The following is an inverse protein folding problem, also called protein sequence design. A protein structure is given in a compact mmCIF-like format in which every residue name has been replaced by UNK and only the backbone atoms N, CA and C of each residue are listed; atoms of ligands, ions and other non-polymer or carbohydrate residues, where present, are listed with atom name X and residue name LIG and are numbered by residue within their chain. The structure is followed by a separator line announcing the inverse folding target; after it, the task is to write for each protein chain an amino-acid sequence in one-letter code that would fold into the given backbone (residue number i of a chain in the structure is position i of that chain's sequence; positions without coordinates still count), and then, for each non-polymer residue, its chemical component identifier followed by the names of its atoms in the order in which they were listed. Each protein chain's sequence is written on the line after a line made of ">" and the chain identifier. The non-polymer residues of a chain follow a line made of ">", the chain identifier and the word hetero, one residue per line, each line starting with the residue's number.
data_IF_627628422571
#
_entry.id   IF_627628422571
#
_cell.length_a   1.000
_cell.length_b   1.000
_cell.length_c   1.000
_cell.angle_alpha   90.00
_cell.angle_beta   90.00
_cell.angle_gamma   90.00
#
_symmetry.space_group_name_H-M   'P 1'
#
loop_
_entity.id
_entity.type
_entity.pdbx_description
1 polymer ?
#
# COMPACT_ATOMS: atom_id res chain seq x y z
N UNK A 1 -27.25 -18.51 -57.93
CA UNK A 1 -26.44 -19.00 -57.02
C UNK A 1 -26.42 -18.29 -56.12
N UNK A 2 -27.03 -19.24 -54.91
CA UNK A 2 -27.33 -19.12 -53.35
C UNK A 2 -25.86 -18.99 -52.80
N UNK A 3 -25.24 -17.91 -52.27
CA UNK A 3 -23.90 -18.50 -51.50
C UNK A 3 -24.63 -18.26 -50.05
N UNK A 4 -25.01 -19.54 -49.54
CA UNK A 4 -24.60 -19.79 -48.18
C UNK A 4 -23.53 -19.49 -47.60
N UNK A 5 -23.98 -18.59 -46.63
CA UNK A 5 -22.63 -17.58 -45.48
C UNK A 5 -23.65 -18.73 -44.86
N UNK A 6 -21.74 -19.91 -44.33
CA UNK A 6 -22.13 -20.68 -42.95
C UNK A 6 -21.55 -20.26 -41.92
N UNK A 7 -22.28 -19.37 -41.03
CA UNK A 7 -21.81 -18.56 -39.80
C UNK A 7 -21.60 -19.95 -38.95
N UNK A 8 -20.60 -19.75 -38.62
CA UNK A 8 -19.87 -20.98 -37.89
C UNK A 8 -20.31 -20.12 -36.56
N UNK A 9 -21.28 -20.48 -35.67
CA UNK A 9 -21.12 -19.84 -34.31
C UNK A 9 -20.37 -20.82 -33.42
N UNK A 10 -19.02 -19.98 -33.35
CA UNK A 10 -18.23 -20.03 -32.47
C UNK A 10 -18.91 -20.47 -31.04
N UNK A 11 -19.16 -22.11 -30.65
CA UNK A 11 -19.47 -22.38 -29.29
C UNK A 11 -18.35 -21.75 -28.27
N UNK A 12 -19.02 -20.38 -27.67
CA UNK A 12 -18.73 -20.34 -26.64
C UNK A 12 -18.48 -20.91 -25.56
N UNK A 13 -17.47 -21.41 -24.94
CA UNK A 13 -17.38 -22.63 -24.13
C UNK A 13 -18.31 -21.83 -22.72
N UNK A 14 -18.67 -22.70 -22.13
CA UNK A 14 -19.93 -22.30 -21.30
C UNK A 14 -19.74 -22.48 -19.81
N UNK A 15 -18.15 -22.14 -19.66
CA UNK A 15 -17.38 -22.09 -18.69
C UNK A 15 -15.68 -21.45 -18.91
N UNK A 16 -15.60 -20.87 -18.42
CA UNK A 16 -13.64 -20.26 -18.58
C UNK A 16 -13.29 -20.72 -17.55
N UNK A 17 -13.54 -21.40 -16.43
CA UNK A 17 -12.30 -21.56 -15.75
C UNK A 17 -12.75 -23.21 -15.35
N UNK A 18 -12.22 -24.08 -15.47
CA UNK A 18 -12.06 -25.19 -15.74
C UNK A 18 -10.98 -26.00 -14.53
N UNK A 19 -11.15 -26.43 -12.85
CA UNK A 19 -10.36 -27.33 -11.86
C UNK A 19 -10.47 -28.88 -12.10
N UNK A 20 -9.00 -29.17 -12.16
CA UNK A 20 -9.29 -30.95 -11.75
C UNK A 20 -8.57 -31.02 -10.54
N UNK A 21 -9.07 -31.67 -9.72
CA UNK A 21 -8.78 -32.23 -8.22
C UNK A 21 -8.14 -33.42 -8.05
N UNK A 22 -6.87 -33.92 -7.72
CA UNK A 22 -6.20 -35.31 -7.49
C UNK A 22 -5.87 -35.03 -6.31
N UNK A 23 -6.58 -36.39 -5.39
CA UNK A 23 -6.38 -36.46 -4.57
C UNK A 23 -6.77 -35.44 -3.50
N UNK A 24 -8.05 -34.56 -4.00
CA UNK A 24 -8.96 -33.38 -3.27
C UNK A 24 -10.22 -33.92 -3.77
N UNK A 25 -10.50 -35.06 -3.97
CA UNK A 25 -11.96 -35.03 -4.55
C UNK A 25 -13.08 -35.00 -4.07
N UNK A 26 -13.00 -34.27 -3.25
CA UNK A 26 -14.29 -34.03 -2.01
C UNK A 26 -14.13 -32.77 -1.41
N UNK A 27 -12.85 -31.95 -1.96
CA UNK A 27 -12.68 -30.33 -1.36
C UNK A 27 -13.46 -29.66 -1.70
N UNK A 28 -13.69 -28.72 -0.82
CA UNK A 28 -14.34 -27.24 -1.25
C UNK A 28 -13.50 -26.37 -1.61
N UNK A 29 -13.66 -25.42 -2.51
CA UNK A 29 -12.77 -24.68 -2.94
C UNK A 29 -13.64 -22.96 -3.02
N UNK A 30 -12.91 -22.04 -2.06
CA UNK A 30 -13.39 -21.19 -2.47
C UNK A 30 -12.59 -19.83 -3.37
N UNK A 31 -13.32 -19.39 -4.11
CA UNK A 31 -12.76 -18.96 -5.35
C UNK A 31 -13.52 -17.17 -4.84
N UNK A 32 -12.36 -16.05 -5.21
CA UNK A 32 -12.52 -14.85 -4.69
C UNK A 32 -12.28 -14.06 -6.04
N UNK A 33 -12.79 -13.25 -6.62
CA UNK A 33 -12.74 -12.61 -7.73
C UNK A 33 -13.17 -10.80 -7.31
N UNK A 34 -12.20 -10.12 -8.54
CA UNK A 34 -12.67 -8.60 -8.07
C UNK A 34 -11.79 -8.03 -9.35
N UNK A 35 -12.12 -6.59 -10.04
CA UNK A 35 -11.72 -6.59 -10.65
C UNK A 35 -9.99 -5.90 -10.83
N UNK A 36 -9.34 -6.78 -11.91
CA UNK A 36 -7.93 -6.22 -11.51
C UNK A 36 -7.80 -4.75 -11.34
N UNK A 37 -8.46 -3.98 -11.47
CA UNK A 37 -7.70 -2.67 -11.20
C UNK A 37 -8.43 -2.17 -9.83
N UNK A 38 -9.12 -3.04 -9.22
CA UNK A 38 -9.71 -2.91 -8.07
C UNK A 38 -8.44 -3.48 -7.07
N UNK A 39 -7.86 -4.59 -7.56
CA UNK A 39 -6.75 -4.96 -6.53
C UNK A 39 -5.55 -4.76 -6.85
N UNK A 40 -5.59 -3.77 -8.19
CA UNK A 40 -4.15 -2.35 -7.83
C UNK A 40 -4.11 -1.35 -7.05
N UNK A 41 -5.49 -0.91 -7.04
CA UNK A 41 -5.51 -0.34 -5.73
C UNK A 41 -5.47 -0.45 -4.59
N UNK A 42 -5.80 -1.38 -4.06
CA UNK A 42 -5.83 -2.01 -2.62
C UNK A 42 -7.74 -1.93 -2.21
N UNK A 43 -8.24 -1.90 -3.31
CA UNK A 43 -9.83 -1.67 -2.87
C UNK A 43 -10.61 -3.16 -3.03
N UNK A 44 -10.33 -3.73 -1.99
CA UNK A 44 -11.31 -4.78 -1.56
C UNK A 44 -12.81 -4.91 -1.81
N UNK A 45 -13.46 -3.46 -1.70
CA UNK A 45 -14.99 -3.19 -1.43
C UNK A 45 -15.79 -4.66 -2.32
N UNK A 46 -15.07 -4.45 -3.73
CA UNK A 46 -15.71 -5.04 -4.89
C UNK A 46 -15.73 -6.73 -4.99
N UNK A 47 -14.92 -7.26 -3.93
CA UNK A 47 -14.57 -8.90 -4.04
C UNK A 47 -15.82 -9.51 -4.23
N UNK A 48 -15.89 -10.60 -4.66
CA UNK A 48 -17.02 -11.78 -4.77
C UNK A 48 -15.83 -12.84 -3.95
N UNK A 49 -17.00 -13.66 -3.52
CA UNK A 49 -16.37 -14.69 -2.80
C UNK A 49 -17.73 -15.63 -3.15
N UNK A 50 -17.29 -17.06 -4.00
CA UNK A 50 -18.30 -18.34 -4.61
C UNK A 50 -17.45 -19.53 -3.59
N UNK A 51 -18.49 -20.28 -3.33
CA UNK A 51 -17.61 -22.01 -2.64
C UNK A 51 -17.89 -22.45 -4.28
N UNK A 52 -16.91 -23.46 -4.63
CA UNK A 52 -16.94 -24.18 -5.57
C UNK A 52 -17.09 -25.65 -4.88
N UNK A 53 -18.09 -26.75 -5.03
CA UNK A 53 -17.78 -27.96 -5.29
C UNK A 53 -17.53 -28.76 -6.19
N UNK A 54 -16.50 -29.45 -6.40
CA UNK A 54 -16.26 -30.45 -7.08
C UNK A 54 -17.35 -31.76 -7.29
N UNK A 55 -17.40 -31.68 -9.01
CA UNK A 55 -18.40 -33.20 -9.01
C UNK A 55 -17.31 -34.30 -9.76
N UNK A 56 -17.07 -35.13 -9.19
CA UNK A 56 -16.08 -36.26 -9.72
C UNK A 56 -14.71 -35.66 -9.87
N UNK A 57 -14.12 -34.92 -8.78
CA UNK A 57 -12.69 -34.53 -8.96
C UNK A 57 -12.88 -33.03 -10.19
N UNK A 58 -14.00 -32.28 -10.22
CA UNK A 58 -14.06 -31.55 -11.75
C UNK A 58 -14.85 -30.23 -10.77
N UNK A 59 -14.36 -29.46 -10.83
CA UNK A 59 -15.04 -27.66 -10.85
C UNK A 59 -14.99 -27.27 -12.13
N UNK A 60 -16.72 -26.69 -12.54
CA UNK A 60 -16.12 -25.93 -13.81
C UNK A 60 -17.58 -24.72 -13.94
N UNK A 61 -16.79 -23.40 -13.83
CA UNK A 61 -16.97 -22.33 -13.26
C UNK A 61 -16.47 -21.20 -14.00
N UNK A 62 -17.85 -19.70 -14.09
CA UNK A 62 -17.58 -18.52 -14.66
C UNK A 62 -16.98 -17.75 -14.33
N UNK A 63 -15.58 -17.09 -14.25
CA UNK A 63 -15.70 -15.46 -13.93
C UNK A 63 -15.82 -14.76 -14.46
N UNK A 64 -16.63 -14.02 -14.53
CA UNK A 64 -17.50 -12.54 -15.43
C UNK A 64 -16.09 -11.60 -15.30
N UNK A 65 -16.15 -11.56 -16.75
CA UNK A 65 -14.93 -10.37 -17.07
C UNK A 65 -15.36 -9.39 -17.67
N UNK A 66 -16.66 -9.21 -17.94
CA UNK A 66 -17.31 -7.76 -18.44
C UNK A 66 -16.55 -6.96 -19.40
N UNK A 67 -15.87 -7.47 -20.42
CA UNK A 67 -14.84 -6.87 -21.13
C UNK A 67 -13.33 -6.26 -20.48
N UNK A 68 -13.16 -6.27 -19.20
CA UNK A 68 -11.56 -6.08 -18.04
C UNK A 68 -11.28 -7.08 -17.35
N UNK A 69 -10.13 -7.53 -17.54
CA UNK A 69 -9.32 -8.63 -16.71
C UNK A 69 -9.81 -8.69 -14.94
N UNK A 70 -9.70 -9.67 -14.79
CA UNK A 70 -10.27 -9.71 -13.61
C UNK A 70 -8.85 -10.58 -12.44
N UNK A 71 -8.60 -10.06 -11.36
CA UNK A 71 -8.13 -10.73 -10.55
C UNK A 71 -8.80 -12.18 -10.03
N UNK A 72 -8.25 -13.41 -9.70
CA UNK A 72 -9.06 -14.25 -8.74
C UNK A 72 -8.27 -14.97 -8.23
N UNK A 73 -8.27 -15.72 -6.86
CA UNK A 73 -7.42 -15.96 -5.76
C UNK A 73 -8.97 -17.36 -5.75
N UNK A 74 -7.96 -18.47 -5.62
CA UNK A 74 -8.64 -20.05 -5.05
C UNK A 74 -7.84 -20.22 -4.11
N UNK A 75 -8.69 -21.24 -2.95
CA UNK A 75 -8.11 -21.49 -1.61
C UNK A 75 -9.14 -22.78 -1.59
N UNK A 76 -8.15 -23.59 -0.73
CA UNK A 76 -8.30 -25.26 -0.15
C UNK A 76 -9.08 -25.33 0.72
N UNK A 77 -10.20 -24.95 1.23
CA UNK A 77 -10.97 -24.69 2.31
C UNK A 77 -10.40 -25.75 3.37
N UNK A 78 -10.27 -27.06 3.58
CA UNK A 78 -9.84 -27.72 4.35
C UNK A 78 -8.16 -27.86 4.80
N UNK A 79 -7.81 -27.64 3.92
CA UNK A 79 -6.24 -27.08 4.14
C UNK A 79 -6.02 -26.01 4.64
N UNK A 80 -6.54 -25.21 4.88
CA UNK A 80 -6.70 -23.91 5.21
C UNK A 80 -6.39 -24.04 6.95
N UNK A 81 -7.26 -24.61 7.79
CA UNK A 81 -7.39 -24.83 9.25
C UNK A 81 -6.88 -25.96 9.62
N UNK A 82 -5.82 -25.82 10.55
CA UNK A 82 -5.29 -26.56 11.47
C UNK A 82 -6.42 -27.26 12.43
N UNK A 83 -6.25 -28.80 12.66
CA UNK A 83 -7.44 -29.44 13.95
C UNK A 83 -6.87 -28.91 15.09
N UNK A 84 -7.81 -28.08 15.92
CA UNK A 84 -7.64 -27.64 17.23
C UNK A 84 -7.24 -26.09 17.27
N UNK A 85 -6.61 -25.65 16.11
CA UNK A 85 -6.22 -24.15 16.60
C UNK A 85 -6.84 -23.07 15.32
N UNK A 86 -8.15 -22.75 15.31
CA UNK A 86 -8.68 -22.04 14.50
C UNK A 86 -8.17 -20.47 14.25
N UNK A 87 -7.08 -20.49 14.78
CA UNK A 87 -6.32 -18.97 14.32
C UNK A 87 -5.34 -19.30 13.24
N UNK A 88 -4.57 -20.32 13.25
CA UNK A 88 -3.50 -21.02 12.52
C UNK A 88 -4.19 -21.58 11.42
N UNK A 89 -3.70 -21.15 10.00
CA UNK A 89 -4.00 -21.56 8.48
C UNK A 89 -2.78 -22.15 8.24
N UNK A 90 -3.00 -23.19 7.46
CA UNK A 90 -2.00 -24.36 7.35
C UNK A 90 -1.97 -23.49 5.64
N UNK A 91 -0.01 -23.63 5.64
CA UNK A 91 -0.22 -22.87 4.28
C UNK A 91 -0.12 -23.53 2.96
N UNK A 92 -0.96 -25.01 3.19
CA UNK A 92 -1.18 -25.64 2.11
C UNK A 92 -2.26 -25.33 1.38
N UNK A 93 -3.55 -25.05 2.01
CA UNK A 93 -4.55 -24.76 1.59
C UNK A 93 -4.43 -22.91 1.27
N UNK A 94 -3.44 -22.04 1.64
CA UNK A 94 -3.66 -20.62 1.28
C UNK A 94 -3.75 -20.63 -0.02
N UNK A 95 -4.42 -19.18 -0.20
CA UNK A 95 -4.64 -18.63 -1.19
C UNK A 95 -3.70 -18.22 -2.91
N UNK A 96 -4.42 -18.41 -4.00
CA UNK A 96 -3.40 -18.80 -5.08
C UNK A 96 -4.13 -17.91 -5.95
N UNK A 97 -3.16 -16.85 -6.55
CA UNK A 97 -3.54 -15.62 -7.06
C UNK A 97 -3.16 -16.07 -8.32
N UNK A 98 -4.09 -15.58 -9.56
CA UNK A 98 -4.31 -15.29 -11.13
C UNK A 98 -4.76 -14.19 -11.14
N UNK A 99 -4.73 -14.45 -12.85
CA UNK A 99 -5.27 -13.46 -13.58
C UNK A 99 -6.07 -14.02 -14.74
N UNK A 100 -7.55 -13.66 -14.56
CA UNK A 100 -8.63 -14.15 -15.84
C UNK A 100 -8.90 -13.19 -17.01
N UNK A 101 -8.67 -13.11 -18.11
CA UNK A 101 -8.72 -12.56 -18.91
C UNK A 101 -9.44 -13.11 -20.23
N UNK A 102 -10.47 -13.24 -20.26
CA UNK A 102 -11.50 -14.10 -21.29
C UNK A 102 -10.76 -15.43 -21.70
N UNK A 103 -9.57 -16.02 -21.16
CA UNK A 103 -9.12 -17.25 -21.46
C UNK A 103 -9.78 -18.25 -20.60
N UNK A 104 -9.90 -19.52 -21.68
CA UNK A 104 -10.12 -20.64 -21.36
C UNK A 104 -9.25 -21.02 -20.20
N UNK A 105 -9.49 -21.34 -18.81
CA UNK A 105 -8.36 -21.63 -17.87
C UNK A 105 -8.34 -23.03 -17.53
N UNK A 106 -7.57 -23.57 -18.06
CA UNK A 106 -7.51 -24.87 -17.26
C UNK A 106 -6.28 -25.37 -16.29
N UNK A 107 -7.12 -25.66 -15.09
CA UNK A 107 -5.69 -25.86 -13.78
C UNK A 107 -6.16 -27.45 -13.20
N UNK A 108 -4.78 -27.90 -12.83
CA UNK A 108 -4.65 -29.09 -12.19
C UNK A 108 -4.23 -29.03 -10.73
N UNK A 109 -4.76 -28.74 -9.95
CA UNK A 109 -4.71 -28.96 -8.25
C UNK A 109 -4.24 -30.93 -7.75
N UNK A 110 -3.21 -30.90 -7.37
CA UNK A 110 -2.70 -31.93 -7.16
C UNK A 110 -2.63 -32.04 -5.49
N UNK A 111 -2.65 -32.61 -4.46
CA UNK A 111 -2.27 -32.87 -3.32
C UNK A 111 -1.17 -33.92 -3.36
N UNK A 112 -0.12 -33.16 -2.76
CA UNK A 112 0.96 -33.92 -2.37
C UNK A 112 1.50 -34.30 -0.62
N UNK A 113 2.49 -34.63 -0.29
CA UNK A 113 2.18 -35.63 1.20
C UNK A 113 2.59 -34.16 1.83
N UNK A 114 2.55 -33.33 1.85
CA UNK A 114 2.80 -31.92 2.33
C UNK A 114 2.31 -30.14 1.82
N UNK A 115 1.62 -30.08 0.80
CA UNK A 115 1.11 -28.94 -0.17
C UNK A 115 0.61 -29.26 -1.19
N UNK A 116 -0.01 -28.84 -1.82
CA UNK A 116 -1.16 -28.57 -3.03
C UNK A 116 -0.03 -28.02 -4.04
N UNK A 117 0.24 -28.74 -5.31
CA UNK A 117 0.71 -28.05 -6.29
C UNK A 117 -0.28 -27.46 -7.02
N UNK A 118 -0.07 -26.48 -8.11
CA UNK A 118 -1.07 -26.01 -8.75
C UNK A 118 -0.43 -26.05 -10.41
N UNK A 119 -0.72 -26.90 -11.12
CA UNK A 119 -0.53 -26.78 -12.83
C UNK A 119 -1.54 -26.21 -13.80
N UNK A 120 -1.18 -25.15 -14.53
CA UNK A 120 -1.76 -24.89 -15.16
C UNK A 120 -1.59 -25.13 -16.52
N UNK A 121 -2.99 -26.26 -17.41
CA UNK A 121 -2.79 -26.89 -17.92
C UNK A 121 -2.76 -26.40 -19.41
N UNK A 122 -4.20 -25.38 -19.29
CA UNK A 122 -4.38 -24.11 -20.33
C UNK A 122 -4.78 -22.75 -19.79
N UNK A 123 -4.38 -21.84 -20.19
CA UNK A 123 -4.80 -20.30 -20.24
C UNK A 123 -3.25 -19.85 -20.43
N UNK A 124 -2.88 -18.53 -20.40
CA UNK A 124 -2.25 -17.35 -20.31
C UNK A 124 -1.29 -17.69 -19.87
N UNK A 125 0.24 -17.29 -20.67
CA UNK A 125 1.62 -17.55 -20.07
C UNK A 125 1.75 -17.01 -18.76
N UNK A 126 1.31 -15.87 -18.42
CA UNK A 126 1.70 -15.34 -17.42
C UNK A 126 1.31 -16.51 -15.99
N UNK A 127 -0.29 -17.02 -16.39
CA UNK A 127 -0.91 -17.65 -14.94
C UNK A 127 0.02 -18.76 -14.99
N UNK A 128 0.56 -19.52 -15.85
CA UNK A 128 1.93 -20.64 -15.99
C UNK A 128 2.70 -20.13 -15.24
N UNK A 129 3.84 -18.82 -15.41
CA UNK A 129 4.34 -18.38 -14.49
C UNK A 129 4.58 -18.36 -12.86
N UNK A 130 3.40 -17.30 -13.43
CA UNK A 130 2.74 -17.26 -11.43
C UNK A 130 2.35 -18.62 -10.88
N UNK A 131 1.74 -19.41 -11.70
CA UNK A 131 1.93 -20.76 -10.69
C UNK A 131 2.73 -21.73 -10.48
N UNK A 132 3.53 -21.21 -11.26
CA UNK A 132 5.25 -21.89 -11.10
C UNK A 132 6.22 -21.13 -9.83
N UNK A 133 5.78 -20.33 -9.92
CA UNK A 133 6.30 -19.04 -8.36
C UNK A 133 5.48 -19.33 -7.58
N UNK A 134 4.14 -19.03 -7.68
CA UNK A 134 3.55 -19.90 -6.42
C UNK A 134 3.52 -20.66 -5.77
N UNK A 135 4.06 -21.87 -6.79
CA UNK A 135 4.25 -23.79 -5.91
C UNK A 135 5.53 -23.68 -4.88
N UNK A 136 6.58 -23.06 -5.67
CA UNK A 136 7.97 -22.68 -4.90
C UNK A 136 7.66 -22.24 -3.74
N UNK A 137 6.83 -20.73 -3.64
CA UNK A 137 6.39 -20.04 -2.45
C UNK A 137 5.74 -20.52 -1.35
N UNK A 138 5.47 -21.60 -1.71
CA UNK A 138 4.15 -22.24 -1.22
C UNK A 138 4.62 -23.52 -0.30
N UNK A 139 5.73 -24.00 -1.43
CA UNK A 139 6.77 -25.13 -0.80
C UNK A 139 7.11 -24.84 0.57
N UNK A 140 7.88 -23.35 0.14
CA UNK A 140 8.87 -22.77 1.62
C UNK A 140 7.99 -21.95 2.33
N UNK A 141 6.71 -21.62 2.35
CA UNK A 141 5.56 -21.24 3.61
C UNK A 141 5.42 -23.11 4.34
N UNK A 142 5.25 -23.94 3.43
CA UNK A 142 4.75 -25.09 4.37
C UNK A 142 5.83 -25.93 5.41
N UNK A 143 7.16 -25.81 4.52
CA UNK A 143 8.53 -26.21 5.12
C UNK A 143 8.31 -25.00 6.55
N UNK A 144 8.44 -24.03 6.78
CA UNK A 144 8.45 -23.62 7.84
C UNK A 144 7.64 -23.63 8.50
N UNK A 145 6.08 -23.70 8.04
CA UNK A 145 5.32 -23.92 9.07
C UNK A 145 5.06 -25.65 9.85
N UNK A 146 5.75 -26.16 8.93
CA UNK A 146 6.07 -27.91 9.65
C UNK A 146 6.98 -27.90 10.76
N UNK A 147 8.41 -26.86 10.81
CA UNK A 147 9.10 -26.61 11.61
C UNK A 147 8.84 -25.92 12.88
N UNK A 148 7.70 -25.03 12.72
CA UNK A 148 7.42 -24.22 13.66
C UNK A 148 5.97 -25.34 14.90
N UNK A 149 5.28 -26.11 14.11
CA UNK A 149 4.30 -27.00 14.06
C UNK A 149 4.71 -28.01 14.82
N UNK A 150 5.95 -28.44 14.50
CA UNK A 150 6.25 -30.28 14.57
C UNK A 150 7.22 -30.14 16.24
N UNK A 151 7.72 -31.52 16.56
CA UNK A 151 8.21 -31.50 17.58
C UNK A 151 9.37 -30.68 17.90
N UNK A 152 10.26 -30.08 16.91
CA UNK A 152 11.12 -29.25 17.01
C UNK A 152 10.71 -27.78 17.46
N UNK A 153 9.93 -27.49 17.06
CA UNK A 153 9.24 -26.09 17.00
C UNK A 153 8.69 -25.70 18.20
N UNK A 154 8.35 -26.79 19.17
CA UNK A 154 7.80 -26.86 20.64
C UNK A 154 9.11 -26.40 21.14
N UNK A 155 10.25 -26.61 20.84
CA UNK A 155 11.42 -26.89 21.47
C UNK A 155 11.91 -25.40 21.27
N UNK A 156 11.67 -24.89 20.45
CA UNK A 156 12.31 -23.24 20.00
C UNK A 156 11.67 -22.18 21.36
N UNK A 157 12.70 -21.49 21.51
CA UNK A 157 12.58 -20.04 21.95
C UNK A 157 12.00 -19.45 21.15
N UNK A 158 11.06 -17.86 21.84
CA UNK A 158 10.58 -17.37 20.97
C UNK A 158 11.65 -16.37 20.08
N UNK A 159 12.34 -16.45 20.49
CA UNK A 159 14.00 -15.66 19.58
C UNK A 159 14.39 -16.67 18.50
N UNK A 160 14.45 -17.69 18.57
CA UNK A 160 14.57 -18.72 17.78
C UNK A 160 13.30 -18.93 16.63
N UNK A 161 11.97 -18.74 16.92
CA UNK A 161 11.26 -18.70 16.16
C UNK A 161 11.07 -17.53 15.39
N UNK A 162 11.08 -16.43 15.79
CA UNK A 162 11.32 -15.10 15.09
C UNK A 162 12.64 -15.04 13.90
N UNK A 163 13.39 -15.67 14.10
CA UNK A 163 15.01 -15.73 13.33
C UNK A 163 14.36 -16.62 12.50
N UNK A 164 13.24 -17.99 12.94
CA UNK A 164 13.33 -18.93 11.71
C UNK A 164 12.30 -17.98 10.93
N UNK A 165 11.10 -17.31 11.11
CA UNK A 165 10.23 -16.94 10.63
C UNK A 165 10.67 -15.58 9.85
N UNK A 166 11.76 -14.75 10.14
CA UNK A 166 12.54 -13.86 9.29
C UNK A 166 13.35 -14.29 7.91
N UNK A 167 13.94 -15.41 8.12
CA UNK A 167 15.15 -16.76 7.26
C UNK A 167 13.72 -16.81 6.29
N UNK A 168 12.88 -17.40 6.96
CA UNK A 168 11.86 -18.17 5.78
C UNK A 168 10.90 -17.25 5.31
N UNK A 169 10.47 -15.81 5.48
CA UNK A 169 9.88 -14.92 5.11
C UNK A 169 10.67 -14.27 3.99
N UNK A 170 12.22 -14.13 4.28
CA UNK A 170 13.16 -13.68 3.12
C UNK A 170 13.10 -14.88 2.00
N UNK A 171 13.77 -16.43 2.44
CA UNK A 171 13.49 -17.02 1.07
C UNK A 171 12.57 -17.37 0.10
N UNK A 172 10.77 -16.97 0.75
CA UNK A 172 9.67 -17.19 -0.04
C UNK A 172 10.01 -15.68 -1.01
N UNK A 173 10.42 -14.32 -0.50
CA UNK A 173 10.39 -13.23 -1.08
C UNK A 173 11.32 -13.11 -2.20
N UNK A 174 12.59 -13.89 -1.75
CA UNK A 174 13.45 -14.01 -2.66
C UNK A 174 13.22 -14.74 -4.07
N UNK A 175 12.37 -15.65 -4.05
CA UNK A 175 11.69 -16.60 -4.63
C UNK A 175 10.99 -15.54 -5.96
N UNK A 176 10.04 -15.02 -5.52
CA UNK A 176 9.67 -13.97 -6.23
C UNK A 176 10.85 -12.74 -6.93
N UNK A 177 11.61 -12.26 -5.93
CA UNK A 177 12.29 -11.45 -6.17
C UNK A 177 12.91 -11.72 -7.70
N UNK A 178 13.66 -13.11 -7.90
CA UNK A 178 14.56 -13.90 -8.56
C UNK A 178 13.94 -13.89 -9.61
N UNK A 179 12.41 -14.68 -9.42
CA UNK A 179 11.01 -14.47 -11.17
C UNK A 179 11.34 -13.29 -11.58
N UNK A 180 11.11 -12.19 -10.94
CA UNK A 180 11.03 -11.15 -11.19
C UNK A 180 12.48 -10.25 -12.10
N UNK A 181 13.33 -10.43 -11.59
CA UNK A 181 14.61 -10.06 -12.13
C UNK A 181 15.19 -10.57 -13.22
N UNK A 182 14.90 -12.11 -13.31
CA UNK A 182 15.24 -12.82 -14.28
C UNK A 182 14.44 -12.58 -15.87
N UNK A 183 13.16 -11.92 -15.33
CA UNK A 183 11.96 -11.96 -16.45
C UNK A 183 11.44 -10.68 -16.27
N UNK A 184 12.19 -9.49 -16.69
CA UNK A 184 11.55 -8.44 -16.47
C UNK A 184 10.57 -7.85 -17.67
N UNK A 185 10.92 -9.13 -18.90
CA UNK A 185 9.83 -8.52 -19.93
C UNK A 185 7.89 -9.55 -19.55
N UNK A 186 8.03 -10.14 -18.35
CA UNK A 186 7.19 -11.20 -18.50
C UNK A 186 5.84 -10.26 -17.67
N UNK A 187 4.44 -10.14 -17.98
CA UNK A 187 3.33 -9.93 -17.54
C UNK A 187 3.45 -10.64 -15.81
N UNK A 188 4.17 -11.58 -15.90
CA UNK A 188 3.88 -12.45 -14.40
C UNK A 188 4.85 -11.32 -13.09
N UNK A 189 5.81 -10.93 -13.81
CA UNK A 189 6.71 -10.21 -13.18
C UNK A 189 6.26 -9.43 -12.62
N UNK A 190 5.06 -8.40 -13.50
CA UNK A 190 4.43 -7.47 -13.16
C UNK A 190 3.44 -7.38 -12.16
N UNK A 191 2.37 -8.34 -12.36
CA UNK A 191 1.72 -8.93 -11.42
C UNK A 191 1.83 -9.70 -10.37
N UNK A 192 3.27 -10.56 -9.85
CA UNK A 192 3.72 -10.73 -8.71
C UNK A 192 4.53 -9.70 -8.07
N UNK A 193 4.34 -8.57 -8.63
CA UNK A 193 5.58 -7.36 -7.74
C UNK A 193 4.34 -6.77 -6.88
N UNK A 194 3.03 -7.14 -7.80
CA UNK A 194 2.41 -5.94 -6.83
C UNK A 194 1.09 -6.83 -6.06
N UNK A 195 1.98 -8.57 -5.95
CA UNK A 195 1.51 -8.97 -4.93
C UNK A 195 2.57 -9.08 -3.35
N UNK A 196 3.77 -8.51 -3.55
CA UNK A 196 4.54 -8.31 -2.62
C UNK A 196 4.37 -6.91 -1.56
N UNK A 197 4.36 -7.55 -0.34
CA UNK A 197 4.09 -6.16 0.42
C UNK A 197 5.31 -5.70 1.01
N UNK A 198 5.59 -4.53 -0.42
CA UNK A 198 6.42 -3.65 -0.42
C UNK A 198 5.96 -2.66 -0.41
N UNK A 199 6.85 -1.29 0.14
CA UNK A 199 5.90 -0.01 0.15
C UNK A 199 6.11 0.68 -1.01
N UNK A 200 5.58 1.66 -1.13
CA UNK A 200 5.27 2.11 -2.64
C UNK A 200 6.26 2.99 -3.14
N UNK A 201 7.33 2.96 -2.79
CA UNK A 201 8.90 3.55 -2.95
C UNK A 201 9.54 2.16 -3.58
N UNK A 202 9.57 1.02 -2.76
CA UNK A 202 10.37 0.29 -3.11
C UNK A 202 9.12 -0.66 -4.87
N UNK A 203 8.17 -0.69 -4.35
CA UNK A 203 7.49 -1.21 -5.87
C UNK A 203 7.77 0.08 -7.28
N UNK A 204 7.34 1.19 -7.12
CA UNK A 204 8.40 2.20 -8.48
C UNK A 204 9.43 1.64 -8.31
N UNK A 205 10.37 1.56 -7.29
CA UNK A 205 11.86 0.82 -8.23
C UNK A 205 11.86 -0.27 -9.03
N UNK A 206 11.24 -1.19 -8.07
CA UNK A 206 10.94 -2.34 -8.91
C UNK A 206 10.62 -2.44 -10.44
N UNK A 207 9.36 -1.48 -10.19
CA UNK A 207 8.92 -1.06 -11.70
C UNK A 207 9.52 -0.60 -12.49
N UNK A 208 10.64 0.32 -12.45
CA UNK A 208 11.85 1.01 -13.15
C UNK A 208 12.74 -0.38 -14.06
N UNK A 209 12.41 -1.39 -12.89
CA UNK A 209 13.24 -2.32 -13.65
C UNK A 209 12.93 -3.53 -14.78
N UNK A 210 11.15 -2.74 -14.72
CA UNK A 210 10.78 -3.90 -15.81
C UNK A 210 10.35 -2.80 -17.29
N UNK A 211 10.22 -4.09 -17.87
CA UNK A 211 10.16 -3.59 -18.95
C UNK A 211 8.95 -2.45 -19.59
N UNK A 212 9.25 -1.06 -19.84
CA UNK A 212 7.92 -0.43 -20.10
C UNK A 212 7.06 -0.85 -20.89
N UNK A 213 7.39 -1.97 -21.96
CA UNK A 213 6.08 -1.94 -22.67
C UNK A 213 5.14 -2.76 -22.17
N UNK A 214 5.17 -3.66 -20.84
CA UNK A 214 4.25 -4.19 -20.10
C UNK A 214 3.54 -3.05 -19.60
N UNK A 215 3.28 -2.34 -19.32
CA UNK A 215 2.70 -1.25 -19.04
C UNK A 215 1.74 -0.15 -20.11
N UNK A 216 0.76 -1.05 -20.34
CA UNK A 216 0.03 -1.07 -22.12
C UNK A 216 -1.40 -0.72 -21.36
N UNK A 217 -2.35 -1.27 -21.88
CA UNK A 217 -3.80 -0.75 -21.86
C UNK A 217 -4.22 -1.65 -20.83
N UNK A 218 -3.73 -3.20 -20.43
CA UNK A 218 -4.49 -3.86 -19.67
C UNK A 218 -3.89 -3.62 -18.17
N UNK A 219 -2.52 -2.70 -18.22
CA UNK A 219 -1.86 -2.41 -17.45
C UNK A 219 -1.78 -0.71 -16.53
N UNK A 220 -2.36 0.27 -17.55
CA UNK A 220 -2.64 1.81 -17.66
C UNK A 220 -3.08 2.19 -16.22
N UNK A 221 -3.60 1.54 -15.36
CA UNK A 221 -3.68 1.78 -13.48
C UNK A 221 -2.67 1.80 -13.01
N UNK A 222 -2.03 0.80 -13.41
CA UNK A 222 -0.20 0.32 -12.59
C UNK A 222 0.38 1.44 -13.12
N UNK A 223 0.12 1.66 -14.34
CA UNK A 223 1.35 2.69 -15.00
C UNK A 223 0.58 4.31 -14.43
N UNK A 224 -0.83 4.72 -14.43
CA UNK A 224 -1.18 5.64 -13.37
C UNK A 224 -0.67 5.53 -11.59
N UNK A 225 -0.74 4.81 -11.44
CA UNK A 225 -0.14 4.19 -10.00
C UNK A 225 1.78 4.97 -9.80
N UNK A 226 2.03 4.13 -10.88
CA UNK A 226 3.29 4.53 -10.64
C UNK A 226 3.99 5.72 -10.94
N UNK A 227 3.26 6.39 -12.23
CA UNK A 227 3.42 7.74 -12.67
C UNK A 227 3.39 8.55 -11.33
N UNK A 228 2.40 8.73 -10.35
CA UNK A 228 1.65 9.26 -9.32
C UNK A 228 2.67 9.18 -8.36
N UNK A 229 3.21 7.73 -7.81
CA UNK A 229 3.81 7.74 -6.75
C UNK A 229 5.21 8.38 -6.71
N UNK A 230 5.78 8.04 -8.39
CA UNK A 230 7.03 8.31 -8.64
C UNK A 230 7.47 9.85 -8.18
N UNK A 231 6.35 10.93 -8.63
CA UNK A 231 6.18 11.89 -8.42
C UNK A 231 6.19 12.20 -6.65
N UNK A 232 5.16 11.74 -6.19
CA UNK A 232 4.99 11.63 -4.55
C UNK A 232 6.01 11.23 -3.57
N UNK A 233 7.14 10.41 -4.26
CA UNK A 233 8.86 10.49 -3.70
C UNK A 233 9.70 11.12 -4.43
N UNK A 234 9.68 11.52 -5.00
CA UNK A 234 10.32 12.96 -5.79
C UNK A 234 10.26 14.05 -4.82
N UNK A 235 9.41 14.31 -4.73
CA UNK A 235 8.28 15.78 -3.52
C UNK A 235 8.71 15.10 -2.20
N UNK A 236 8.63 14.19 -2.01
CA UNK A 236 9.41 13.62 -0.27
C UNK A 236 10.76 13.68 -0.04
N UNK A 237 11.56 13.38 -1.27
CA UNK A 237 13.11 13.20 -0.91
C UNK A 237 13.83 14.58 -1.34
N UNK A 238 13.15 15.22 -2.40
CA UNK A 238 13.88 16.19 -2.52
C UNK A 238 13.46 17.25 -0.84
N UNK A 239 12.27 17.10 -0.04
CA UNK A 239 11.80 18.01 0.57
C UNK A 239 12.61 17.26 2.45
N UNK A 240 12.63 15.86 2.28
CA UNK A 240 13.70 15.77 3.49
C UNK A 240 15.68 16.03 3.09
N UNK A 241 15.75 16.19 1.43
CA UNK A 241 17.32 16.57 1.17
C UNK A 241 16.85 18.60 2.16
N UNK A 242 15.78 19.12 1.75
CA UNK A 242 16.03 20.52 1.99
C UNK A 242 15.83 20.56 3.81
N UNK A 243 15.46 20.00 4.63
CA UNK A 243 15.51 19.75 5.76
C UNK A 243 16.93 19.51 6.26
N UNK A 244 17.40 18.69 5.53
CA UNK A 244 18.75 17.80 6.30
C UNK A 244 20.37 18.56 5.69
N UNK A 245 19.63 20.23 4.68
CA UNK A 245 21.37 20.49 4.58
C UNK A 245 20.59 22.06 4.93
N UNK A 246 19.36 22.37 5.92
CA UNK A 246 18.65 23.72 6.29
C UNK A 246 18.60 24.75 5.00
N UNK A 247 18.25 24.16 3.75
CA UNK A 247 17.64 25.06 2.71
C UNK A 247 16.62 25.92 2.96
N UNK A 248 16.75 27.11 2.39
CA UNK A 248 14.96 27.99 1.96
C UNK A 248 13.78 27.01 2.52
N UNK A 249 13.16 27.64 3.16
CA UNK A 249 12.08 26.62 3.63
C UNK A 249 10.73 26.49 2.51
N UNK A 250 10.23 25.96 1.76
CA UNK A 250 9.12 25.92 0.98
C UNK A 250 8.37 26.92 1.18
N UNK A 251 8.62 27.87 -0.28
CA UNK A 251 7.21 28.79 0.12
C UNK A 251 5.98 28.60 0.01
N UNK A 252 5.06 28.97 0.51
CA UNK A 252 3.19 28.81 0.15
C UNK A 252 2.59 30.17 0.32
N UNK A 253 1.43 29.77 -0.03
CA UNK A 253 -0.13 30.91 0.37
C UNK A 253 -1.08 30.88 0.68
N UNK A 254 -1.72 31.75 0.50
CA UNK A 254 -3.17 31.62 0.76
C UNK A 254 -4.26 32.18 1.71
N UNK A 255 -5.15 31.33 2.24
CA UNK A 255 -5.94 32.85 3.01
C UNK A 255 -6.03 32.06 4.56
N UNK A 256 -5.96 33.24 5.55
CA UNK A 256 -5.84 32.66 7.03
C UNK A 256 -7.02 32.49 7.79
N UNK A 257 -7.59 32.05 8.50
CA UNK A 257 -9.06 32.15 8.92
C UNK A 257 -9.61 33.29 9.06
N UNK A 258 -9.08 34.16 9.01
CA UNK A 258 -10.22 35.66 8.98
C UNK A 258 -10.31 35.87 7.58
N UNK A 259 -9.41 35.42 6.54
CA UNK A 259 -9.68 35.47 5.33
C UNK A 259 -8.58 36.39 4.94
N UNK A 260 -7.69 37.01 5.92
CA UNK A 260 -6.59 37.64 5.06
C UNK A 260 -5.84 37.23 4.31
N UNK A 261 -4.96 37.55 3.35
CA UNK A 261 -3.58 37.29 2.58
C UNK A 261 -2.67 36.54 3.27
N UNK A 262 -2.30 35.76 2.95
CA UNK A 262 -1.40 35.17 3.87
C UNK A 262 0.08 34.07 2.76
N UNK A 263 1.06 34.67 2.67
CA UNK A 263 2.31 33.88 2.34
C UNK A 263 3.46 33.34 3.39
N UNK A 264 4.14 32.83 3.43
CA UNK A 264 5.29 32.09 4.34
C UNK A 264 6.32 33.58 4.64
N UNK A 265 6.53 33.93 3.36
CA UNK A 265 7.58 35.17 3.09
C UNK A 265 7.16 36.72 4.25
N UNK A 266 5.96 36.48 4.01
CA UNK A 266 5.27 37.59 4.93
C UNK A 266 6.50 37.71 6.43
N UNK A 267 6.60 36.93 7.02
CA UNK A 267 6.95 36.39 8.27
C UNK A 267 8.82 36.72 8.28
N UNK A 268 9.49 37.06 7.30
CA UNK A 268 10.68 37.23 6.93
C UNK A 268 11.12 38.60 8.29
N UNK A 269 12.63 38.24 8.68
CA UNK A 269 12.71 39.06 9.87
C UNK A 269 12.54 38.62 11.36
N UNK A 270 11.66 37.08 11.32
CA UNK A 270 11.20 37.07 12.32
C UNK A 270 11.51 35.56 12.51
N UNK A 271 12.00 34.81 13.54
CA UNK A 271 11.58 33.32 13.57
C UNK A 271 9.89 32.97 13.24
N UNK A 272 9.70 31.50 12.75
CA UNK A 272 8.43 31.14 12.49
C UNK A 272 8.35 29.74 12.90
N UNK A 273 7.88 29.59 13.25
CA UNK A 273 7.29 27.57 13.93
C UNK A 273 5.69 27.43 12.92
N UNK A 274 6.22 26.42 12.09
CA UNK A 274 4.92 26.21 11.07
C UNK A 274 4.72 24.88 12.33
N UNK A 275 3.45 24.55 12.62
CA UNK A 275 2.57 23.74 13.32
C UNK A 275 1.93 22.97 12.36
N UNK A 276 2.15 21.55 12.17
CA UNK A 276 1.38 20.85 11.47
C UNK A 276 0.18 20.60 12.45
N UNK A 277 -0.76 20.63 12.36
CA UNK A 277 -2.03 19.60 13.47
C UNK A 277 -3.05 19.32 12.68
N UNK A 278 -4.03 18.96 13.69
CA UNK A 278 -5.25 18.22 13.23
C UNK A 278 -6.37 18.49 14.64
N UNK A 279 -7.69 18.60 14.29
CA UNK A 279 -8.73 19.12 15.51
C UNK A 279 -9.16 17.22 16.07
N UNK A 280 -8.96 16.21 15.25
CA UNK A 280 -8.71 15.05 15.56
C UNK A 280 -7.32 14.55 16.51
N UNK A 281 -6.50 15.17 16.40
CA UNK A 281 -5.12 14.92 16.86
C UNK A 281 -5.21 15.32 18.66
N UNK A 282 -5.15 14.09 19.28
CA UNK A 282 -5.04 14.34 20.78
C UNK A 282 -3.86 14.79 21.52
N UNK A 283 -2.37 14.11 20.82
CA UNK A 283 -0.97 14.82 21.38
C UNK A 283 -1.20 16.28 20.84
N UNK A 284 -1.81 16.59 19.53
CA UNK A 284 -2.02 18.08 19.18
C UNK A 284 -2.60 19.23 19.72
N UNK A 285 -3.28 18.58 20.33
CA UNK A 285 -4.50 19.69 21.72
C UNK A 285 -4.07 19.61 23.11
N UNK A 286 -2.95 18.17 23.18
CA UNK A 286 -2.64 18.70 24.61
C UNK A 286 -1.30 19.92 24.87
N UNK A 287 -0.76 20.27 23.08
CA UNK A 287 0.44 20.72 23.29
C UNK A 287 0.05 22.50 23.21
N UNK A 288 -1.45 22.73 22.78
CA UNK A 288 -1.89 24.05 22.31
C UNK A 288 -1.48 25.14 23.80
N UNK A 289 -2.12 24.61 25.48
CA UNK A 289 -1.59 25.47 26.02
C UNK A 289 -0.37 25.99 26.35
N UNK A 290 0.70 25.22 25.93
CA UNK A 290 2.56 25.90 25.99
C UNK A 290 2.50 26.26 24.89
N UNK A 291 1.89 25.89 23.67
CA UNK A 291 2.44 27.18 22.42
C UNK A 291 1.74 28.06 22.95
N UNK A 292 0.75 28.29 23.31
CA UNK A 292 0.02 29.78 23.79
C UNK A 292 0.87 30.63 24.68
N UNK A 293 1.62 29.76 25.82
CA UNK A 293 2.52 30.23 26.44
C UNK A 293 3.55 30.94 25.84
N UNK A 294 4.05 29.98 24.76
CA UNK A 294 5.36 30.29 24.22
C UNK A 294 5.20 31.82 23.20
N UNK A 295 3.98 31.43 22.49
CA UNK A 295 3.38 32.55 21.68
C UNK A 295 2.95 34.01 22.40
N UNK A 296 2.58 34.05 23.41
CA UNK A 296 2.70 35.42 24.34
C UNK A 296 3.80 35.99 25.25
N UNK A 297 5.02 34.84 25.08
CA UNK A 297 6.35 35.55 25.77
C UNK A 297 6.88 36.32 24.77
N UNK A 298 7.09 35.53 23.02
CA UNK A 298 7.84 35.71 22.17
C UNK A 298 7.17 36.06 20.56
N UNK A 299 5.84 36.95 20.70
CA UNK A 299 5.16 37.15 19.55
C UNK A 299 6.05 38.60 19.08
N UNK A 300 6.85 39.06 19.84
CA UNK A 300 7.44 40.17 18.79
C UNK A 300 9.11 39.83 18.00
N UNK A 301 9.23 38.23 18.35
CA UNK A 301 10.34 37.70 17.59
C UNK A 301 10.23 36.38 16.72
N UNK A 302 8.76 35.92 17.11
CA UNK A 302 8.29 34.83 16.42
C UNK A 302 7.19 34.80 16.19
N UNK A 303 6.85 34.50 15.05
CA UNK A 303 5.44 34.02 14.29
C UNK A 303 5.09 32.47 14.52
N UNK A 304 3.35 32.19 15.13
CA UNK A 304 3.41 30.48 14.66
C UNK A 304 2.52 30.38 13.64
N UNK A 305 2.39 29.53 12.61
CA UNK A 305 1.34 29.42 11.64
C UNK A 305 0.94 28.32 11.50
N UNK A 306 -0.20 27.74 12.51
CA UNK A 306 -0.79 26.47 12.75
C UNK A 306 -1.80 26.14 11.25
N UNK A 307 -0.97 24.88 10.88
CA UNK A 307 -1.83 24.32 9.57
C UNK A 307 -2.13 22.68 9.82
N UNK A 308 -3.92 23.35 9.80
CA UNK A 308 -4.53 22.24 9.71
C UNK A 308 -4.61 21.43 9.06
N UNK A 309 -4.43 20.19 9.21
CA UNK A 309 -4.15 19.34 8.46
C UNK A 309 -5.42 17.76 8.00
N UNK A 310 -6.38 17.70 7.14
CA UNK A 310 -7.46 16.52 6.89
C UNK A 310 -8.60 17.18 7.83
N UNK A 311 -8.70 17.99 8.12
CA UNK A 311 -9.96 18.48 8.71
C UNK A 311 -10.64 19.11 7.99
N UNK A 312 -12.26 19.04 8.35
CA UNK A 312 -13.23 19.55 7.80
C UNK A 312 -12.87 21.41 7.78
N UNK A 313 -13.43 22.34 7.03
CA UNK A 313 -13.15 23.76 7.39
C UNK A 313 -14.07 24.26 8.39
N UNK A 314 -15.02 23.93 9.27
CA UNK A 314 -15.89 23.92 10.58
C UNK A 314 -15.54 23.46 11.48
N UNK A 315 -14.50 21.97 11.52
CA UNK A 315 -13.78 21.81 12.54
C UNK A 315 -12.88 22.44 12.83
N UNK A 316 -12.03 22.54 11.93
CA UNK A 316 -11.18 23.76 12.33
C UNK A 316 -11.32 25.13 12.93
N UNK A 317 -12.12 25.75 12.30
CA UNK A 317 -12.39 27.06 12.78
C UNK A 317 -13.38 26.56 14.16
N UNK A 318 -14.04 26.14 14.73
CA UNK A 318 -14.16 25.81 15.78
C UNK A 318 -13.34 25.24 16.86
N UNK A 319 -12.54 24.41 16.04
CA UNK A 319 -11.21 23.76 17.32
C UNK A 319 -10.11 25.23 17.96
N UNK A 320 -9.80 26.04 16.79
CA UNK A 320 -9.05 27.45 16.50
C UNK A 320 -9.87 27.93 17.11
N UNK A 321 -11.14 28.56 17.41
CA UNK A 321 -11.68 29.64 18.71
C UNK A 321 -12.10 28.85 19.94
N UNK A 322 -12.45 28.07 20.04
CA UNK A 322 -12.29 26.51 21.57
C UNK A 322 -11.06 26.82 22.27
N UNK A 323 -9.97 26.67 21.52
CA UNK A 323 -8.76 26.95 21.99
C UNK A 323 -7.66 28.16 22.15
N UNK A 324 -8.83 28.91 21.50
CA UNK A 324 -8.34 30.67 21.46
C UNK A 324 -6.94 30.89 21.37
N UNK A 325 -7.01 29.67 19.22
CA UNK A 325 -5.56 30.07 19.08
C UNK A 325 -5.46 31.39 18.55
N UNK A 326 -4.75 32.14 18.94
CA UNK A 326 -4.72 33.50 18.35
C UNK A 326 -3.62 34.15 17.28
N UNK A 327 -2.60 32.90 16.92
CA UNK A 327 -1.28 32.78 16.00
C UNK A 327 -2.10 32.51 14.56
N UNK A 328 -1.34 32.52 13.64
CA UNK A 328 -1.88 32.90 12.36
C UNK A 328 -2.33 31.31 11.86
N UNK A 329 -3.55 31.14 11.24
CA UNK A 329 -4.12 29.82 11.32
C UNK A 329 -4.28 30.08 9.83
N UNK A 330 -4.33 28.36 9.64
CA UNK A 330 -4.21 28.17 7.83
C UNK A 330 -5.15 26.72 8.09
N UNK A 331 -5.30 26.17 7.20
CA UNK A 331 -6.60 25.28 6.63
C UNK A 331 -5.08 24.49 5.62
N UNK A 332 -4.78 23.16 5.48
CA UNK A 332 -4.18 22.57 4.37
C UNK A 332 -4.83 22.45 3.14
N UNK A 333 -4.93 22.50 2.15
CA UNK A 333 -6.05 22.72 0.95
C UNK A 333 -6.14 20.94 0.73
N UNK A 334 -7.32 20.50 0.03
CA UNK A 334 -7.39 19.45 -0.60
C UNK A 334 -7.17 19.39 -1.63
N UNK A 335 -6.86 18.23 -2.64
CA UNK A 335 -6.91 18.01 -3.66
C UNK A 335 -5.65 18.76 -4.50
N UNK A 336 -4.41 19.09 -3.82
CA UNK A 336 -3.30 19.73 -4.51
C UNK A 336 -2.54 18.28 -5.26
N UNK A 337 -1.89 18.84 -5.80
CA UNK A 337 -0.69 18.38 -6.77
C UNK A 337 0.44 18.17 -5.47
N UNK A 338 0.91 17.07 -5.73
CA UNK A 338 2.06 16.80 -4.64
C UNK A 338 3.50 18.05 -4.51
N UNK A 339 3.17 18.24 -5.82
CA UNK A 339 4.14 19.69 -5.62
C UNK A 339 4.02 21.19 -4.91
N UNK A 340 2.40 20.89 -4.99
CA UNK A 340 1.91 22.15 -4.10
C UNK A 340 1.52 21.99 -2.76
N UNK A 341 1.78 20.80 -2.51
CA UNK A 341 1.34 20.24 -0.89
C UNK A 341 2.08 20.29 -0.14
N UNK A 342 2.07 21.12 1.01
CA UNK A 342 2.74 22.32 1.92
C UNK A 342 2.94 20.65 2.92
N UNK A 343 2.22 19.84 3.38
CA UNK A 343 3.03 18.36 3.61
C UNK A 343 3.60 18.11 3.51
N UNK A 344 3.71 17.53 2.13
CA UNK A 344 5.00 16.68 0.71
C UNK A 344 6.08 17.23 1.09
N UNK A 345 5.90 18.67 0.99
CA UNK A 345 7.68 19.76 0.62
C UNK A 345 7.70 19.78 2.21
N UNK A 346 7.07 19.71 3.20
CA UNK A 346 7.78 19.61 4.27
C UNK A 346 8.31 18.27 5.08
N UNK A 347 7.84 17.13 4.18
CA UNK A 347 8.21 15.83 4.30
C UNK A 347 7.13 15.17 5.71
N UNK A 348 6.02 15.70 5.86
CA UNK A 348 5.47 15.72 7.09
C UNK A 348 4.37 14.37 7.08
N UNK A 349 5.10 13.03 7.66
CA UNK A 349 4.71 12.02 8.20
C UNK A 349 3.88 11.72 9.30
N UNK A 350 3.45 12.61 10.39
CA UNK A 350 2.61 12.27 11.46
C UNK A 350 2.56 13.60 12.28
N UNK A 351 1.55 13.70 13.27
CA UNK A 351 0.87 15.01 13.61
C UNK A 351 1.70 14.52 15.51
N UNK A 352 1.87 15.34 16.18
CA UNK A 352 2.04 17.27 15.78
C UNK A 352 3.52 16.85 15.09
N UNK A 353 3.78 17.91 14.11
CA UNK A 353 4.86 17.94 13.45
C UNK A 353 5.47 19.66 13.31
N UNK A 354 6.87 19.87 13.89
CA UNK A 354 6.94 21.64 14.14
C UNK A 354 8.19 21.76 13.31
N UNK A 355 8.08 22.42 12.38
CA UNK A 355 9.45 23.46 11.45
C UNK A 355 9.51 24.23 12.44
N UNK A 356 11.18 24.58 12.16
CA UNK A 356 11.53 26.07 12.93
C UNK A 356 12.24 26.50 11.23
N UNK A 357 12.02 27.74 11.49
CA UNK A 357 12.57 28.87 9.96
C UNK A 357 13.27 29.88 10.86
N UNK A 358 14.49 29.66 10.31
CA UNK A 358 14.83 31.04 10.77
C UNK A 358 14.29 32.10 10.22
N UNK A 359 14.61 33.72 10.51
CA UNK A 359 14.32 35.19 9.65
C UNK A 359 14.63 35.07 8.58
N UNK A 360 15.61 34.41 8.07
CA UNK A 360 16.39 34.28 7.14
C UNK A 360 15.24 33.64 5.84
N UNK A 361 14.45 32.95 6.69
CA UNK A 361 13.43 31.89 5.71
C UNK A 361 13.93 30.49 5.24
N UNK A 362 15.44 30.02 6.58
CA UNK A 362 15.90 28.91 5.83
C UNK A 362 15.45 27.72 7.28
N UNK A 363 15.08 26.49 7.01
CA UNK A 363 14.87 25.41 7.86
C UNK A 363 15.79 25.22 9.17
N UNK A 364 15.33 25.29 9.95
CA UNK A 364 16.50 25.57 11.33
C UNK A 364 16.30 24.00 11.81
N UNK A 365 15.03 23.70 12.03
CA UNK A 365 15.17 21.91 12.67
C UNK A 365 13.78 21.57 12.59
N UNK A 366 13.13 20.25 12.61
CA UNK A 366 12.14 19.29 12.59
C UNK A 366 12.13 18.71 13.56
N UNK A 367 10.87 18.66 14.48
CA UNK A 367 9.94 18.09 15.87
C UNK A 367 9.27 17.70 15.36
N UNK A 368 8.90 15.93 15.36
CA UNK A 368 7.82 15.13 15.62
C UNK A 368 7.26 14.52 16.80
N UNK A 369 5.83 15.10 16.92
CA UNK A 369 5.52 14.69 18.30
C UNK A 369 5.50 16.06 18.87
N UNK A 370 4.90 15.94 20.52
CA UNK A 370 4.93 16.90 21.69
C UNK A 370 5.83 16.74 22.57
N UNK A 371 6.88 17.14 22.09
CA UNK A 371 7.88 17.09 23.20
C UNK A 371 8.60 18.11 23.88
N UNK A 372 9.37 18.09 25.02
CA UNK A 372 9.73 19.66 25.85
C UNK A 372 11.09 19.67 25.24
N UNK A 373 11.94 19.11 24.04
CA UNK A 373 12.83 19.30 23.41
C UNK A 373 12.47 20.60 22.17
N UNK A 374 11.71 20.34 21.66
CA UNK A 374 11.18 21.91 20.77
C UNK A 374 11.02 22.93 21.61
N UNK A 375 10.63 23.21 22.82
CA UNK A 375 10.45 23.98 23.78
C UNK A 375 11.84 24.62 24.52
N UNK A 376 12.75 23.68 24.72
CA UNK A 376 14.39 23.82 25.03
C UNK A 376 14.76 24.72 23.84
N UNK A 377 14.79 24.32 22.27
CA UNK A 377 15.00 24.75 21.21
C UNK A 377 14.17 26.23 21.43
N UNK A 378 13.06 26.52 21.16
CA UNK A 378 12.78 27.77 21.18
C UNK A 378 13.37 28.65 22.08
N UNK A 379 13.63 28.39 23.70
CA UNK A 379 14.18 28.81 24.33
C UNK A 379 15.61 29.39 24.42
N UNK A 380 16.23 28.76 23.63
CA UNK A 380 17.56 28.95 23.25
C UNK A 380 17.55 29.53 22.12
N UNK A 381 16.83 29.70 21.01
CA UNK A 381 17.23 30.82 19.93
C UNK A 381 16.62 32.04 20.13
N UNK A 382 15.95 32.21 21.20
CA UNK A 382 15.09 33.79 21.56
C UNK A 382 15.95 34.06 22.84
N UNK A 383 16.85 33.75 23.08
CA UNK A 383 17.89 34.53 24.16
C UNK A 383 18.85 35.35 22.94
#
# INVERSE_FOLDING_TARGET
>A
TLLLATTTFACTPKHNLEIRLKGLDNETLILRTMPLDDYIADNYDNMQTDTLVAHNGIIKTNIQTNDSPKYFQIEALQYSIIEGDHNLQSPAGIARNFICSEDNIQMEFEALENHIEVKVKRGSQANKDISLVNNKYRQLAYEYFALITGQKGQELSAKERNIAFGDSFNAMSNVVEEFINNNPDKEASLFLLLSLQLSSAEKVEHIEQLDSSLLTQKWEKVKIFYEKTKIVNNVRQKARKMIDDQEIAFEFSGNDINGNDFSLSLFRGKWVVLDFWGSWCGPCMRGVPAMKKYYKRYSDKMEIVGISCNDKEEQWRNTVKENEMTWTNIIHPKDVSPEKSIMMNYAITGFPTKVIITPEGRIHKVFTGETEDFYKEIDKIMK
#
